data_IF_891776444620
#
_entry.id   IF_891776444620
#
_cell.length_a   1.000
_cell.length_b   1.000
_cell.length_c   1.000
_cell.angle_alpha   90.00
_cell.angle_beta   90.00
_cell.angle_gamma   90.00
#
_symmetry.space_group_name_H-M   'P 1'
#
loop_
_entity.id
_entity.type
_entity.pdbx_description
1 polymer ?
#
# COMPACT_ATOMS: atom_id res chain seq x y z
N UNK A 1 -19.94 -4.13 20.32
CA UNK A 1 -19.36 -5.36 20.44
C UNK A 1 -18.10 -4.62 19.90
N UNK A 2 -16.76 -4.91 20.13
CA UNK A 2 -15.65 -4.56 19.66
C UNK A 2 -14.65 -5.91 18.82
N UNK A 3 -14.47 -5.72 17.49
CA UNK A 3 -14.19 -6.74 16.85
C UNK A 3 -12.33 -6.71 16.79
N UNK A 4 -11.82 -8.14 17.32
CA UNK A 4 -9.90 -8.00 17.44
C UNK A 4 -9.91 -7.21 15.66
N UNK A 5 -8.67 -6.04 16.01
CA UNK A 5 -8.15 -5.93 14.39
C UNK A 5 -7.79 -6.55 13.52
N UNK A 6 -7.02 -7.86 13.92
CA UNK A 6 -6.75 -9.06 12.81
C UNK A 6 -8.29 -9.06 11.92
N UNK A 7 -9.21 -9.62 12.67
CA UNK A 7 -10.39 -10.11 12.09
C UNK A 7 -10.78 -9.01 11.86
N UNK A 8 -10.80 -7.74 11.89
CA UNK A 8 -11.28 -6.23 11.02
C UNK A 8 -10.42 -6.68 9.21
N UNK A 9 -9.34 -6.72 9.77
CA UNK A 9 -8.48 -6.53 8.53
C UNK A 9 -8.86 -8.00 7.58
N UNK A 10 -8.63 -9.30 7.93
CA UNK A 10 -8.88 -10.19 7.35
C UNK A 10 -10.48 -10.34 6.61
N UNK A 11 -11.44 -9.54 7.04
CA UNK A 11 -13.20 -9.20 6.42
C UNK A 11 -12.41 -8.18 5.26
N UNK A 12 -11.69 -6.99 5.42
CA UNK A 12 -11.30 -5.91 4.45
C UNK A 12 -10.52 -6.74 3.12
N UNK A 13 -9.17 -7.54 3.46
CA UNK A 13 -8.71 -8.35 2.48
C UNK A 13 -9.96 -9.42 1.66
N UNK A 14 -10.91 -9.75 2.37
CA UNK A 14 -11.28 -10.75 1.97
C UNK A 14 -12.71 -9.88 1.03
N UNK A 15 -13.01 -8.42 1.20
CA UNK A 15 -13.84 -7.65 0.41
C UNK A 15 -12.80 -7.06 -0.85
N UNK A 16 -11.38 -6.84 -0.60
CA UNK A 16 -11.24 -6.08 -2.01
C UNK A 16 -10.26 -7.08 -2.50
N UNK A 17 -9.63 -8.02 -1.82
CA UNK A 17 -8.71 -8.81 -2.88
C UNK A 17 -9.44 -9.72 -3.56
N UNK A 18 -10.36 -10.96 -2.69
CA UNK A 18 -11.42 -11.67 -3.04
C UNK A 18 -12.43 -11.35 -3.66
N UNK A 19 -12.60 -10.09 -3.82
CA UNK A 19 -14.37 -8.99 -4.50
C UNK A 19 -15.51 -9.48 -4.21
N UNK A 20 -15.37 -9.90 -2.85
CA UNK A 20 -16.96 -10.69 -2.17
C UNK A 20 -17.91 -9.76 -1.89
N UNK A 21 -18.95 -10.10 -2.16
CA UNK A 21 -20.16 -9.02 -1.32
C UNK A 21 -20.21 -8.49 -0.31
N UNK A 22 -20.16 -6.66 0.18
CA UNK A 22 -20.20 -6.67 1.41
C UNK A 22 -21.42 -7.29 2.86
N UNK A 23 -22.33 -8.17 1.83
CA UNK A 23 -23.38 -8.24 2.76
C UNK A 23 -23.44 -10.05 2.91
N UNK A 24 -22.80 -10.39 1.82
CA UNK A 24 -21.88 -11.82 1.91
C UNK A 24 -20.90 -12.38 2.90
N UNK A 25 -20.18 -11.16 2.80
CA UNK A 25 -19.09 -11.28 3.75
C UNK A 25 -19.81 -11.64 5.73
N UNK A 26 -20.56 -10.31 5.61
CA UNK A 26 -21.54 -9.91 6.77
C UNK A 26 -22.23 -11.19 7.22
N UNK A 27 -22.79 -11.46 6.20
CA UNK A 27 -23.39 -13.12 6.63
C UNK A 27 -22.75 -13.94 7.21
N UNK A 28 -21.45 -14.52 6.21
CA UNK A 28 -20.65 -15.97 6.63
C UNK A 28 -20.22 -15.20 8.14
N UNK A 29 -19.84 -14.00 8.27
CA UNK A 29 -19.69 -13.64 9.60
C UNK A 29 -20.13 -12.98 10.96
N UNK A 30 -21.33 -13.38 10.44
CA UNK A 30 -23.01 -13.30 11.31
C UNK A 30 -22.24 -11.29 11.98
N UNK A 31 -22.46 -10.54 11.18
CA UNK A 31 -21.98 -9.13 11.29
C UNK A 31 -22.74 -8.64 10.87
N UNK A 32 -23.34 -7.47 11.14
CA UNK A 32 -23.95 -6.29 10.27
C UNK A 32 -23.13 -5.63 9.26
N UNK A 33 -23.44 -5.84 8.09
CA UNK A 33 -23.24 -4.95 7.06
C UNK A 33 -22.41 -3.64 7.26
N UNK A 34 -23.34 -2.95 7.76
CA UNK A 34 -23.12 -1.20 8.44
C UNK A 34 -22.23 -1.28 9.03
N UNK A 35 -21.64 -2.46 9.64
CA UNK A 35 -19.84 -2.12 10.52
C UNK A 35 -19.10 -2.46 9.23
N UNK A 36 -19.02 -3.54 8.73
CA UNK A 36 -18.42 -3.74 7.18
C UNK A 36 -17.71 -2.45 6.44
N UNK A 37 -19.11 -1.74 5.87
CA UNK A 37 -18.55 -0.74 5.54
C UNK A 37 -18.34 0.50 6.23
N UNK A 38 -18.17 0.53 7.70
CA UNK A 38 -17.38 1.48 8.20
C UNK A 38 -15.72 1.25 8.35
N UNK A 39 -15.45 -0.20 8.25
CA UNK A 39 -14.23 -0.44 8.42
C UNK A 39 -13.34 -0.06 6.99
N UNK A 40 -14.34 -0.48 5.81
CA UNK A 40 -13.85 -0.52 4.61
C UNK A 40 -14.22 1.35 4.61
N UNK A 41 -14.75 2.29 4.64
CA UNK A 41 -14.68 3.46 4.91
C UNK A 41 -12.87 4.07 5.55
N UNK A 42 -13.04 3.15 6.79
CA UNK A 42 -11.97 3.96 7.74
C UNK A 42 -10.57 3.39 6.99
N UNK A 43 -10.76 2.06 6.40
CA UNK A 43 -9.34 2.49 5.39
C UNK A 43 -9.43 2.68 4.38
N UNK A 44 -10.15 3.07 3.66
CA UNK A 44 -9.98 3.98 2.41
C UNK A 44 -9.36 5.32 2.88
N UNK A 45 -10.01 6.15 3.87
CA UNK A 45 -9.50 7.30 4.59
C UNK A 45 -8.00 7.63 5.57
N UNK A 46 -7.82 6.48 6.12
CA UNK A 46 -6.71 6.20 7.39
C UNK A 46 -5.92 5.40 6.84
N UNK A 47 -5.89 4.29 5.94
CA UNK A 47 -5.21 2.88 5.75
C UNK A 47 -5.68 2.00 6.92
N UNK A 48 -4.39 1.16 7.31
CA UNK A 48 -4.25 0.41 8.33
C UNK A 48 -4.81 1.34 9.09
N UNK A 49 -4.25 2.09 9.90
CA UNK A 49 -4.81 2.94 11.41
C UNK A 49 -6.02 3.25 11.52
N UNK A 50 -7.07 3.74 10.47
CA UNK A 50 -8.17 3.43 10.42
C UNK A 50 -8.96 2.30 11.18
N UNK A 51 -8.19 1.17 10.58
CA UNK A 51 -9.15 0.13 11.25
C UNK A 51 -8.44 -0.41 12.52
N UNK A 52 -7.73 0.29 13.04
CA UNK A 52 -7.26 -0.01 14.39
C UNK A 52 -8.16 0.86 15.13
N UNK A 53 -8.37 1.72 14.51
CA UNK A 53 -9.12 3.08 15.26
C UNK A 53 -10.26 3.24 14.66
N UNK A 54 -11.37 2.28 14.17
CA UNK A 54 -12.42 2.82 13.00
C UNK A 54 -13.29 4.31 13.58
N UNK A 55 -13.25 4.21 15.52
CA UNK A 55 -14.27 5.00 15.72
C UNK A 55 -13.83 6.40 16.22
N UNK A 56 -12.16 6.65 15.71
CA UNK A 56 -11.87 8.03 16.18
C UNK A 56 -12.58 8.70 15.57
N UNK A 57 -13.16 10.02 16.09
CA UNK A 57 -14.06 11.46 15.35
C UNK A 57 -12.89 11.54 14.25
N UNK A 58 -13.12 12.19 13.04
CA UNK A 58 -12.22 12.94 12.61
C UNK A 58 -12.11 14.43 13.43
N UNK A 59 -10.48 14.33 13.53
CA UNK A 59 -10.36 15.54 13.82
C UNK A 59 -10.84 16.73 12.98
N UNK A 60 -11.09 17.69 13.44
CA UNK A 60 -11.13 18.89 12.39
C UNK A 60 -9.52 18.85 12.32
N UNK A 61 -8.91 19.06 11.14
CA UNK A 61 -7.38 19.23 10.64
C UNK A 61 -7.59 20.77 12.00
N UNK A 62 -6.51 20.49 12.78
CA UNK A 62 -5.69 22.01 13.35
C UNK A 62 -5.00 22.56 11.97
N UNK A 63 -5.68 23.55 11.95
CA UNK A 63 -5.00 24.69 11.43
C UNK A 63 -3.94 25.57 11.91
N UNK A 64 -3.03 24.53 12.41
CA UNK A 64 -1.81 25.33 12.64
C UNK A 64 -1.35 26.21 11.16
N UNK A 65 -1.50 27.40 11.27
CA UNK A 65 -1.22 28.76 10.45
C UNK A 65 0.32 28.35 10.73
N UNK A 66 1.28 27.58 10.24
CA UNK A 66 2.59 27.09 10.09
C UNK A 66 2.68 27.77 8.83
N UNK A 67 3.51 29.29 8.66
CA UNK A 67 3.74 29.68 7.85
C UNK A 67 5.31 28.97 7.34
N UNK A 68 4.91 27.94 7.00
CA UNK A 68 5.88 27.21 5.80
C UNK A 68 6.32 27.64 4.47
N UNK A 69 7.02 28.43 3.97
CA UNK A 69 7.76 28.75 2.80
C UNK A 69 7.26 27.43 2.09
N UNK A 70 6.88 27.47 0.56
CA UNK A 70 6.48 26.53 0.11
C UNK A 70 8.15 26.00 -0.36
N UNK A 71 8.52 25.33 -0.30
CA UNK A 71 9.56 24.17 -1.13
C UNK A 71 8.52 23.37 -1.72
N UNK A 72 8.02 23.46 -3.14
CA UNK A 72 7.99 22.77 -4.17
C UNK A 72 8.42 21.78 -4.15
N UNK A 73 7.28 20.43 -3.11
CA UNK A 73 7.00 19.21 -3.78
C UNK A 73 5.92 18.74 -4.40
N UNK A 74 5.89 18.59 -5.49
CA UNK A 74 5.18 18.14 -6.37
C UNK A 74 4.62 17.07 -5.79
N UNK A 75 3.90 16.57 -5.24
CA UNK A 75 2.59 15.13 -5.21
C UNK A 75 1.88 15.55 -5.83
N UNK A 76 1.25 14.82 -6.96
CA UNK A 76 0.54 15.08 -7.71
C UNK A 76 -0.96 14.40 -6.95
N UNK A 77 -2.20 15.07 -6.69
CA UNK A 77 -3.32 15.00 -6.21
C UNK A 77 -3.53 13.80 -6.93
N UNK A 78 -4.55 12.88 -5.97
CA UNK A 78 -5.36 11.60 -6.42
C UNK A 78 -6.20 11.84 -7.61
N UNK A 79 -5.73 10.55 -8.84
CA UNK A 79 -6.93 10.00 -9.84
C UNK A 79 -7.84 11.40 -10.54
N UNK A 80 -7.26 11.81 -11.82
CA UNK A 80 -8.43 11.87 -13.04
C UNK A 80 -7.85 10.43 -13.62
N UNK A 81 -9.25 9.67 -13.31
CA UNK A 81 -9.63 8.62 -14.50
C UNK A 81 -8.98 8.77 -16.00
N UNK A 82 -8.11 9.05 -16.00
CA UNK A 82 -7.98 10.02 -17.68
C UNK A 82 -6.80 8.61 -18.11
N UNK A 83 -7.61 8.30 -19.56
CA UNK A 83 -6.77 7.18 -20.62
C UNK A 83 -5.00 7.58 -19.88
N UNK A 84 -4.67 9.17 -20.10
CA UNK A 84 -3.35 9.68 -20.04
C UNK A 84 -2.95 9.37 -18.82
N UNK A 85 -3.37 9.66 -17.61
CA UNK A 85 -2.73 8.78 -16.41
C UNK A 85 -2.34 7.73 -16.59
N UNK A 86 -3.24 7.00 -16.77
CA UNK A 86 -3.47 5.33 -16.60
C UNK A 86 -1.96 5.15 -17.57
N UNK A 87 -1.66 5.54 -18.43
CA UNK A 87 -0.62 5.24 -19.69
C UNK A 87 0.80 6.12 -18.87
N UNK A 88 1.02 7.61 -18.28
CA UNK A 88 2.19 7.47 -17.69
C UNK A 88 2.04 6.44 -16.19
N UNK A 89 1.24 6.20 -15.57
CA UNK A 89 1.62 4.99 -14.78
C UNK A 89 2.21 3.89 -15.18
N UNK A 90 2.17 3.42 -16.60
CA UNK A 90 1.87 1.91 -17.37
C UNK A 90 3.46 2.15 -17.47
N UNK A 91 4.18 3.75 -18.01
CA UNK A 91 5.63 3.71 -18.27
C UNK A 91 6.11 3.76 -17.20
N UNK A 92 5.76 4.59 -16.03
CA UNK A 92 6.53 4.39 -14.81
C UNK A 92 7.02 3.37 -14.21
N UNK A 93 5.93 2.31 -13.94
CA UNK A 93 5.89 0.98 -13.99
C UNK A 93 7.25 0.21 -14.57
N UNK A 94 6.90 0.49 -15.89
CA UNK A 94 8.01 -0.54 -16.78
C UNK A 94 9.52 0.32 -16.95
N UNK A 95 9.23 1.78 -16.54
CA UNK A 95 11.02 2.24 -16.14
C UNK A 95 11.44 1.79 -14.85
N UNK A 96 10.78 1.65 -13.69
CA UNK A 96 10.85 1.41 -12.40
C UNK A 96 11.30 -0.09 -12.34
N UNK A 97 10.62 -1.12 -13.53
CA UNK A 97 11.14 -2.11 -13.36
C UNK A 97 12.41 -2.94 -14.54
N UNK A 98 12.41 -1.99 -14.93
CA UNK A 98 13.83 -1.69 -15.63
C UNK A 98 15.10 -1.51 -15.18
N UNK A 99 14.86 -0.27 -14.19
CA UNK A 99 15.71 -0.14 -13.16
C UNK A 99 16.24 -1.23 -11.99
N UNK A 100 15.13 -1.94 -11.52
CA UNK A 100 15.48 -2.72 -10.24
C UNK A 100 15.99 -4.41 -11.07
N UNK A 101 15.72 -4.25 -12.72
CA UNK A 101 16.41 -5.60 -13.32
C UNK A 101 17.64 -5.05 -13.62
N UNK A 102 18.12 -4.01 -13.71
CA UNK A 102 19.54 -3.54 -13.74
C UNK A 102 20.20 -3.28 -12.39
N UNK A 103 19.86 -2.74 -11.61
CA UNK A 103 20.23 -3.41 -10.09
C UNK A 103 20.56 -4.74 -9.97
N UNK A 104 19.78 -5.43 -10.13
CA UNK A 104 19.86 -7.19 -9.97
C UNK A 104 21.14 -7.63 -10.41
N UNK A 105 21.32 -7.09 -11.74
CA UNK A 105 22.16 -7.63 -12.40
C UNK A 105 23.84 -7.22 -12.01
N UNK A 106 23.13 -5.99 -11.74
CA UNK A 106 24.98 -5.60 -11.25
C UNK A 106 25.00 -6.70 -9.69
N UNK A 107 24.22 -6.84 -8.71
CA UNK A 107 24.48 -7.51 -8.01
C UNK A 107 24.56 -8.98 -8.23
N UNK A 108 24.37 -9.30 -9.18
CA UNK A 108 24.53 -10.50 -9.54
C UNK A 108 25.99 -10.56 -9.87
N UNK A 109 26.46 -9.34 -10.81
CA UNK A 109 28.10 -9.90 -11.05
C UNK A 109 28.99 -9.61 -10.12
N UNK A 110 28.37 -8.54 -9.03
CA UNK A 110 29.70 -8.58 -7.60
C UNK A 110 29.63 -10.39 -6.75
N UNK A 111 28.53 -10.75 -6.60
CA UNK A 111 28.37 -12.07 -5.62
C UNK A 111 28.99 -12.88 -6.82
N UNK A 112 29.00 -12.77 -8.56
CA UNK A 112 29.95 -13.78 -9.07
C UNK A 112 31.37 -13.69 -9.20
N UNK A 113 31.86 -12.27 -9.05
CA UNK A 113 33.57 -11.98 -8.59
C UNK A 113 33.82 -12.11 -7.54
N UNK A 114 32.46 -12.24 -6.37
CA UNK A 114 33.31 -12.66 -4.80
C UNK A 114 33.30 -13.95 -4.67
N UNK A 115 32.72 -14.95 -5.42
CA UNK A 115 32.51 -16.28 -5.21
C UNK A 115 33.95 -16.66 -6.86
N UNK A 116 34.14 -15.95 -7.86
CA UNK A 116 35.19 -16.67 -8.14
C UNK A 116 36.62 -15.87 -7.23
N UNK A 117 36.61 -15.39 -6.52
CA UNK A 117 37.99 -14.51 -5.83
C UNK A 117 37.69 -15.83 -4.62
N UNK A 118 36.63 -16.43 -4.09
CA UNK A 118 37.05 -17.49 -2.68
C UNK A 118 37.28 -18.73 -4.03
N UNK A 119 36.82 -19.23 -4.62
CA UNK A 119 37.25 -20.44 -5.51
C UNK A 119 38.79 -20.08 -5.83
N UNK A 120 39.45 -19.23 -6.13
CA UNK A 120 41.01 -18.68 -6.60
C UNK A 120 41.43 -19.24 -4.88
N UNK A 121 41.14 -18.66 -4.12
CA UNK A 121 41.71 -18.94 -2.61
C UNK A 121 41.42 -20.04 -2.30
N UNK A 122 40.89 -21.04 -2.49
CA UNK A 122 40.36 -22.58 -1.75
C UNK A 122 41.61 -23.02 -2.93
N UNK A 123 41.87 -22.92 -4.28
CA UNK A 123 42.49 -23.86 -4.85
C UNK A 123 44.34 -23.72 -4.72
N UNK A 124 44.25 -22.82 -3.84
CA UNK A 124 45.50 -22.50 -3.70
C UNK A 124 46.14 -23.49 -2.49
#
# INVERSE_FOLDING_TARGET
MSHPYQFRLDIIKLVIEQDVGIREVAKLHHIPHSVVIHWLKAFRERGLDGVKFPYKKPQPPKIVKQKMKKKEIEVPEPTDLSPQAFKKLQRELAYLRAENAYLKKLEELDRQKQRQKKEKLSKR
#
